data_IF_419363034951
#
_entry.id   IF_419363034951
#
_cell.length_a   1.000
_cell.length_b   1.000
_cell.length_c   1.000
_cell.angle_alpha   90.00
_cell.angle_beta   90.00
_cell.angle_gamma   90.00
#
_symmetry.space_group_name_H-M   'P 1'
#
loop_
_entity.id
_entity.type
_entity.pdbx_description
1 polymer ?
#
# COMPACT_ATOMS: atom_id res chain seq x y z
N UNK A 1 -0.95 -14.31 5.65
CA UNK A 1 -0.23 -12.99 5.94
C UNK A 1 1.03 -13.74 6.47
N UNK A 2 1.38 -14.97 7.26
CA UNK A 2 2.69 -15.16 7.49
C UNK A 2 3.65 -15.75 6.39
N UNK A 3 2.89 -16.70 5.57
CA UNK A 3 3.62 -16.76 4.11
C UNK A 3 3.90 -15.89 3.02
N UNK A 4 3.12 -14.51 2.91
CA UNK A 4 3.63 -13.27 2.01
C UNK A 4 4.71 -12.64 2.95
N UNK A 5 5.10 -12.24 4.48
CA UNK A 5 6.03 -11.50 5.03
C UNK A 5 7.49 -12.88 4.52
N UNK A 6 7.22 -13.98 4.86
CA UNK A 6 8.41 -14.83 4.40
C UNK A 6 9.18 -14.72 3.32
N UNK A 7 8.20 -13.91 1.97
CA UNK A 7 8.73 -14.05 0.79
C UNK A 7 8.99 -12.65 0.47
N UNK A 8 9.22 -11.90 1.46
CA UNK A 8 9.53 -10.12 1.04
C UNK A 8 11.20 -10.53 1.37
N UNK A 9 12.35 -9.81 0.03
CA UNK A 9 13.32 -10.09 -0.09
C UNK A 9 13.66 -8.81 0.37
N UNK A 10 13.25 -7.82 0.61
CA UNK A 10 12.91 -6.43 0.71
C UNK A 10 12.68 -5.92 2.14
N UNK A 11 12.93 -5.04 3.10
CA UNK A 11 12.36 -4.53 4.06
C UNK A 11 11.29 -3.91 3.86
N UNK A 12 11.51 -3.09 2.53
CA UNK A 12 9.81 -2.19 2.26
C UNK A 12 8.78 -2.76 1.59
N UNK A 13 9.23 -4.24 1.21
CA UNK A 13 8.17 -4.76 0.54
C UNK A 13 7.52 -6.14 1.35
N UNK A 14 8.26 -5.64 2.87
CA UNK A 14 6.98 -5.98 3.67
C UNK A 14 5.70 -5.93 3.50
N UNK A 15 4.47 -6.63 3.70
CA UNK A 15 3.11 -6.53 3.90
C UNK A 15 2.96 -6.46 5.26
N UNK A 16 1.94 -5.21 5.43
CA UNK A 16 1.55 -4.39 6.81
C UNK A 16 0.20 -5.11 6.67
N UNK A 17 -0.22 -5.73 8.51
CA UNK A 17 -1.40 -5.06 8.80
C UNK A 17 -1.61 -3.53 9.78
N UNK A 18 -2.07 -2.97 8.91
CA UNK A 18 -2.10 -1.48 9.39
C UNK A 18 -3.54 -1.15 10.18
N UNK A 19 -3.45 -1.38 11.57
CA UNK A 19 -4.23 -0.07 12.52
C UNK A 19 -4.97 0.49 11.69
N UNK A 20 -6.72 0.88 11.51
CA UNK A 20 -7.12 2.04 10.60
C UNK A 20 -7.37 3.54 11.60
N UNK A 21 -7.27 2.91 12.73
CA UNK A 21 -7.00 4.47 13.57
C UNK A 21 -5.42 5.36 13.23
N UNK A 22 -4.85 4.49 12.40
CA UNK A 22 -3.04 5.04 12.07
C UNK A 22 -3.74 5.67 11.14
N UNK A 23 -5.00 5.61 10.22
CA UNK A 23 -5.16 6.54 8.98
C UNK A 23 -5.99 7.71 9.00
N UNK A 24 -5.54 8.79 8.94
CA UNK A 24 -6.44 9.94 9.04
C UNK A 24 -6.73 10.67 7.89
N UNK A 25 -7.91 11.71 7.81
CA UNK A 25 -8.21 11.96 6.33
C UNK A 25 -8.58 11.18 5.31
N UNK A 26 -9.22 10.42 5.85
CA UNK A 26 -9.46 9.27 5.02
C UNK A 26 -10.97 10.00 4.30
N UNK A 27 -10.57 9.94 2.53
CA UNK A 27 -11.30 10.31 1.92
C UNK A 27 -11.68 9.90 0.78
N UNK A 28 -13.00 9.50 0.03
CA UNK A 28 -13.51 8.71 -0.74
C UNK A 28 -13.05 9.71 -2.56
N UNK A 29 -12.15 9.29 -3.33
CA UNK A 29 -11.32 9.72 -3.96
C UNK A 29 -11.84 8.97 -5.64
N UNK A 30 -12.66 8.00 -5.46
CA UNK A 30 -13.37 7.12 -6.66
C UNK A 30 -14.12 6.06 -6.50
N UNK A 31 -15.27 5.58 -7.24
CA UNK A 31 -16.03 4.43 -6.86
C UNK A 31 -16.49 3.94 -8.12
N UNK A 32 -16.66 2.49 -8.21
CA UNK A 32 -16.50 1.95 -9.55
C UNK A 32 -16.99 0.53 -9.35
N UNK A 33 -17.31 -0.76 -10.38
CA UNK A 33 -17.83 -1.64 -10.56
C UNK A 33 -16.94 -2.36 -9.58
N UNK A 34 -15.86 -2.23 -8.97
CA UNK A 34 -14.99 -3.21 -8.49
C UNK A 34 -14.87 -2.90 -7.15
N UNK A 35 -15.29 -1.97 -6.32
CA UNK A 35 -15.18 -1.20 -5.04
C UNK A 35 -15.10 0.43 -5.07
N UNK A 36 -14.76 0.85 -4.27
CA UNK A 36 -14.26 1.98 -3.53
C UNK A 36 -12.80 2.45 -3.24
N UNK A 37 -12.36 3.63 -3.57
CA UNK A 37 -10.91 4.27 -3.78
C UNK A 37 -10.96 4.95 -2.73
N UNK A 38 -10.01 4.94 -1.91
CA UNK A 38 -9.83 5.92 -0.93
C UNK A 38 -8.59 6.81 -0.91
N UNK A 39 -8.19 8.00 -0.92
CA UNK A 39 -7.14 8.71 0.29
C UNK A 39 -6.51 8.62 1.62
N UNK A 40 -5.68 8.18 2.34
CA UNK A 40 -5.54 8.62 3.69
C UNK A 40 -4.28 8.85 3.53
N UNK A 41 -3.91 9.56 4.83
CA UNK A 41 -2.46 10.15 5.82
C UNK A 41 -2.37 8.40 6.45
N UNK A 42 -1.30 8.01 6.58
CA UNK A 42 -0.28 6.63 7.33
C UNK A 42 0.32 7.85 8.41
N UNK A 43 -0.13 7.37 9.10
CA UNK A 43 0.66 8.54 10.65
C UNK A 43 2.16 7.68 10.95
N UNK A 44 1.83 6.54 10.49
CA UNK A 44 3.46 5.47 10.83
C UNK A 44 4.89 6.05 9.58
N UNK A 45 4.03 6.31 8.76
CA UNK A 45 4.58 6.67 7.28
C UNK A 45 5.60 5.04 6.53
N UNK A 46 5.53 5.28 5.27
CA UNK A 46 6.08 3.59 4.47
C UNK A 46 7.29 3.68 4.84
N UNK A 47 7.98 2.46 5.10
CA UNK A 47 8.62 1.99 5.17
C UNK A 47 10.08 2.06 4.00
N UNK A 48 11.72 2.54 4.54
CA UNK A 48 12.17 2.89 3.98
C UNK A 48 13.40 2.60 4.42
N UNK A 49 14.29 2.56 3.52
CA UNK A 49 16.33 2.34 4.08
C UNK A 49 16.85 3.44 3.79
N UNK A 50 17.14 4.20 4.93
CA UNK A 50 18.31 5.21 4.84
C UNK A 50 19.37 4.54 4.29
N UNK A 51 20.10 5.23 3.55
CA UNK A 51 21.52 5.09 2.79
C UNK A 51 22.48 6.53 3.57
N UNK A 52 23.97 5.68 4.79
CA UNK A 52 24.08 6.27 4.92
C UNK A 52 25.91 6.51 4.73
N UNK A 53 26.03 7.59 4.16
CA UNK A 53 27.63 7.54 4.17
C UNK A 53 28.65 7.72 4.94
N UNK A 54 29.57 6.95 5.48
CA UNK A 54 30.66 6.96 6.52
C UNK A 54 31.62 7.51 5.85
N UNK A 55 32.25 8.39 6.73
CA UNK A 55 33.23 9.32 5.97
C UNK A 55 34.90 9.17 5.78
N UNK A 56 34.79 7.99 5.94
CA UNK A 56 36.07 7.32 6.03
C UNK A 56 35.87 5.81 5.13
N UNK A 57 35.68 6.04 3.42
CA UNK A 57 36.55 5.59 2.81
C UNK A 57 35.82 3.51 2.12
N UNK A 58 35.06 3.07 3.02
CA UNK A 58 34.79 1.56 3.26
C UNK A 58 33.42 1.61 2.80
N UNK A 59 32.57 2.56 2.56
CA UNK A 59 31.10 1.95 2.01
C UNK A 59 30.40 2.77 2.41
N UNK A 60 28.59 2.38 2.68
CA UNK A 60 27.33 2.68 3.02
C UNK A 60 26.66 1.54 4.09
N UNK A 61 26.01 1.93 5.05
CA UNK A 61 25.08 1.68 6.26
C UNK A 61 23.87 2.08 5.77
N UNK A 62 23.59 0.52 5.11
CA UNK A 62 21.87 0.76 5.39
C UNK A 62 21.00 0.60 6.52
N UNK A 63 20.24 1.73 6.91
CA UNK A 63 19.25 1.94 7.91
C UNK A 63 18.06 1.84 8.14
N UNK A 64 17.00 0.63 8.98
CA UNK A 64 15.79 0.72 8.37
C UNK A 64 15.10 2.03 8.76
N UNK A 65 14.50 2.59 8.58
CA UNK A 65 13.76 3.99 8.82
C UNK A 65 12.51 3.78 7.92
N UNK A 66 11.80 4.95 8.36
CA UNK A 66 9.86 5.33 8.08
C UNK A 66 10.20 6.39 8.13
N UNK A 67 9.14 7.00 6.60
CA UNK A 67 8.38 8.21 6.71
C UNK A 67 7.68 8.44 7.51
N UNK A 68 7.83 10.02 8.50
CA UNK A 68 6.89 10.53 9.40
C UNK A 68 5.78 10.45 9.07
N UNK A 69 5.10 10.57 7.90
CA UNK A 69 3.36 9.85 7.61
C UNK A 69 3.86 10.25 5.78
N UNK A 70 2.85 9.31 5.22
CA UNK A 70 2.88 9.20 3.61
C UNK A 70 1.57 9.37 3.33
N UNK A 71 1.12 10.05 2.04
CA UNK A 71 -0.39 9.43 1.47
C UNK A 71 -0.11 8.13 0.96
N UNK A 72 -1.65 7.71 1.18
CA UNK A 72 -1.90 6.04 0.71
C UNK A 72 -3.03 6.02 -0.26
N UNK A 73 -3.21 5.14 -0.80
CA UNK A 73 -4.46 4.91 -1.64
C UNK A 73 -4.93 3.17 -0.59
N UNK A 74 -6.44 3.83 -0.13
CA UNK A 74 -7.10 2.34 -0.09
C UNK A 74 -8.27 2.07 -0.92
N UNK A 75 -8.16 0.90 -1.09
CA UNK A 75 -8.96 0.34 -2.09
C UNK A 75 -9.85 -1.03 -1.08
N UNK A 76 -11.15 0.00 -1.60
CA UNK A 76 -12.09 -1.63 -0.65
C UNK A 76 -12.37 -3.11 -1.55
N UNK A 77 -12.21 -4.32 -0.78
CA UNK A 77 -12.05 -5.05 -1.38
C UNK A 77 -13.44 -6.24 -1.64
N UNK A 78 -14.05 -6.01 -2.65
CA UNK A 78 -15.36 -6.19 -2.76
C UNK A 78 -15.54 -7.83 -2.27
N UNK A 79 -16.63 -8.39 -1.82
CA UNK A 79 -17.42 -9.38 -1.06
C UNK A 79 -16.43 -9.64 -0.04
N UNK A 80 -16.09 -8.44 0.81
CA UNK A 80 -15.08 -8.56 2.48
C UNK A 80 -16.09 -9.08 3.47
N UNK A 81 -17.66 -8.57 2.87
CA UNK A 81 -18.72 -8.83 4.16
C UNK A 81 -19.61 -10.00 3.80
N UNK A 82 -18.85 -10.90 2.83
CA UNK A 82 -20.02 -11.74 2.41
C UNK A 82 -19.60 -13.31 3.43
N UNK A 83 -18.78 -13.53 4.30
CA UNK A 83 -17.85 -13.96 4.77
C UNK A 83 -17.10 -15.05 4.09
N UNK A 84 -17.18 -15.11 2.76
CA UNK A 84 -16.50 -15.88 1.90
C UNK A 84 -14.82 -15.52 1.73
N UNK A 85 -13.97 -15.99 1.99
CA UNK A 85 -12.29 -15.76 1.79
C UNK A 85 -12.07 -15.20 0.36
N UNK A 86 -13.04 -15.16 -0.27
CA UNK A 86 -12.83 -14.50 -2.25
C UNK A 86 -11.99 -12.86 -1.92
N UNK A 87 -12.23 -12.66 -0.87
CA UNK A 87 -11.30 -10.82 -0.87
C UNK A 87 -9.68 -11.43 -0.54
N UNK A 88 -9.31 -12.63 -0.17
CA UNK A 88 -8.42 -12.91 0.24
C UNK A 88 -7.66 -13.49 -1.27
N UNK A 89 -8.21 -13.79 -2.12
CA UNK A 89 -8.28 -14.18 -3.91
C UNK A 89 -7.54 -13.23 -4.41
N UNK A 90 -8.62 -11.98 -4.10
CA UNK A 90 -7.88 -10.86 -5.58
C UNK A 90 -6.92 -9.83 -4.89
N UNK A 91 -6.29 -10.48 -3.33
CA UNK A 91 -5.35 -9.76 -2.32
C UNK A 91 -3.90 -10.86 -2.77
N UNK A 92 -4.31 -12.18 -2.96
CA UNK A 92 -3.26 -13.14 -3.18
C UNK A 92 -3.05 -12.82 -4.83
N UNK A 93 -3.60 -12.90 -5.41
CA UNK A 93 -3.95 -12.45 -7.25
C UNK A 93 -2.59 -11.10 -7.15
N UNK A 94 -3.18 -9.99 -6.84
CA UNK A 94 -2.11 -8.87 -6.43
C UNK A 94 -1.11 -9.07 -6.04
N UNK A 95 -0.63 -9.43 -5.27
CA UNK A 95 0.40 -9.73 -4.37
C UNK A 95 1.32 -10.56 -5.52
N UNK A 96 0.83 -11.88 -6.23
CA UNK A 96 1.25 -12.53 -7.18
C UNK A 96 2.11 -11.23 -8.56
N UNK A 97 1.10 -10.52 -9.06
CA UNK A 97 1.49 -9.93 -9.95
C UNK A 97 2.38 -8.23 -9.61
N UNK A 98 2.49 -8.49 -8.15
CA UNK A 98 3.69 -7.33 -7.70
C UNK A 98 4.82 -7.33 -7.65
N UNK A 99 4.78 -9.22 -6.90
CA UNK A 99 6.10 -9.50 -7.03
C UNK A 99 7.00 -9.87 -7.83
N UNK A 100 6.52 -10.14 -9.36
CA UNK A 100 6.44 -10.68 -10.37
C UNK A 100 6.52 -9.36 -11.24
N UNK A 101 6.11 -8.43 -11.44
CA UNK A 101 6.21 -7.05 -12.03
C UNK A 101 6.51 -5.88 -11.52
N UNK A 102 8.05 -5.60 -11.29
CA UNK A 102 8.53 -4.33 -10.72
C UNK A 102 8.02 -3.01 -11.47
N UNK A 103 6.61 -3.13 -12.39
CA UNK A 103 6.19 -1.67 -12.69
C UNK A 103 5.06 -1.23 -11.86
N UNK A 104 4.36 -2.54 -10.95
CA UNK A 104 3.02 -2.06 -10.68
C UNK A 104 3.57 -1.32 -9.32
N UNK A 105 1.69 -0.77 -9.01
CA UNK A 105 1.49 0.49 -7.87
C UNK A 105 2.14 -0.30 -6.59
N UNK A 106 3.19 0.20 -5.43
CA UNK A 106 3.48 -0.53 -4.60
C UNK A 106 1.69 -1.06 -3.32
N UNK A 107 2.01 -2.18 -2.97
CA UNK A 107 1.22 -2.62 -1.90
C UNK A 107 2.10 -2.61 -0.83
N UNK A 108 1.22 -2.06 0.17
CA UNK A 108 1.75 -1.72 1.41
C UNK A 108 1.12 -2.67 2.64
N UNK A 109 -0.36 -3.13 2.59
CA UNK A 109 -0.69 -3.72 3.85
C UNK A 109 -1.94 -3.97 3.43
N UNK A 110 -2.57 -4.17 4.37
CA UNK A 110 -4.13 -4.60 4.55
C UNK A 110 -4.55 -3.53 5.60
N UNK A 111 -5.82 -2.91 5.65
CA UNK A 111 -6.29 -2.94 6.92
C UNK A 111 -7.59 -3.17 6.87
N UNK A 112 -8.22 -2.98 7.85
CA UNK A 112 -9.98 -3.14 8.40
C UNK A 112 -10.73 -1.62 8.84
N UNK A 113 -11.57 -1.14 8.28
CA UNK A 113 -12.31 -0.33 8.65
C UNK A 113 -12.83 -0.89 9.77
N UNK A 114 -12.81 -0.63 11.36
CA UNK A 114 -13.57 -0.72 12.51
C UNK A 114 -15.20 -0.13 12.66
N UNK A 115 -15.57 0.87 11.86
CA UNK A 115 -17.10 1.25 11.60
C UNK A 115 -17.75 -0.07 10.81
N UNK A 116 -17.35 -0.04 9.74
CA UNK A 116 -17.72 -0.95 8.29
C UNK A 116 -17.78 -2.58 8.78
N UNK A 117 -16.17 -2.75 9.26
CA UNK A 117 -15.93 -4.03 9.54
C UNK A 117 -15.45 -4.23 8.08
N UNK A 118 -15.19 -3.42 6.66
CA UNK A 118 -14.84 -3.85 5.71
C UNK A 118 -13.34 -3.74 5.53
N UNK A 119 -12.75 -4.68 4.65
CA UNK A 119 -10.67 -5.09 4.58
C UNK A 119 -10.98 -4.31 3.45
N UNK A 120 -9.71 -3.32 3.68
CA UNK A 120 -9.12 -2.55 2.70
C UNK A 120 -7.49 -2.88 2.26
N UNK A 121 -7.07 -2.96 0.62
CA UNK A 121 -5.92 -2.67 0.75
C UNK A 121 -4.99 -1.83 0.78
N UNK A 122 -3.68 -1.41 1.41
CA UNK A 122 -3.39 -0.39 1.39
C UNK A 122 -2.11 0.16 0.48
N UNK A 123 -2.37 1.03 -0.91
CA UNK A 123 -1.53 0.97 -1.99
C UNK A 123 -0.64 2.34 -2.16
N UNK A 124 0.12 2.49 -2.69
CA UNK A 124 0.86 3.35 -3.22
C UNK A 124 0.07 4.69 -3.39
N UNK A 125 -0.39 5.97 -3.02
CA UNK A 125 -1.03 6.85 -3.73
C UNK A 125 -0.21 7.15 -5.47
N UNK A 126 -0.77 8.06 -5.99
CA UNK A 126 -0.51 7.65 -7.67
C UNK A 126 -1.18 9.70 -7.78
N UNK A 127 0.00 10.38 -7.31
CA UNK A 127 -0.18 11.55 -7.33
C UNK A 127 -0.63 12.59 -8.50
N UNK A 128 -0.09 12.03 -9.51
CA UNK A 128 -0.62 12.07 -11.37
C UNK A 128 -2.42 11.88 -11.35
N UNK A 129 -3.00 11.14 -10.81
CA UNK A 129 -4.23 10.34 -11.11
C UNK A 129 -4.24 9.53 -11.62
N UNK A 130 -5.51 10.02 -12.48
CA UNK A 130 -5.51 8.26 -13.45
C UNK A 130 -5.22 8.87 -14.68
N UNK A 131 -4.48 7.89 -15.42
CA UNK A 131 -3.53 7.63 -16.67
C UNK A 131 -4.65 8.65 -17.77
N UNK A 132 -5.72 8.54 -17.69
CA UNK A 132 -6.38 8.76 -18.58
C UNK A 132 -6.70 10.49 -18.35
N UNK A 133 -6.59 11.16 -16.95
CA UNK A 133 -6.59 12.36 -16.59
C UNK A 133 -5.38 12.94 -16.68
N UNK A 134 -4.00 12.29 -16.74
CA UNK A 134 -2.98 12.92 -17.06
C UNK A 134 -2.59 13.09 -18.49
N UNK A 135 -2.67 12.09 -19.29
CA UNK A 135 -3.07 12.23 -20.54
C UNK A 135 -3.48 13.51 -21.46
N UNK A 136 -5.10 13.60 -20.76
CA UNK A 136 -5.26 14.88 -21.05
C UNK A 136 -5.17 16.48 -20.49
N UNK A 137 -4.10 16.08 -20.33
CA UNK A 137 -3.66 17.40 -19.20
C UNK A 137 -2.35 17.54 -19.96
N UNK A 138 -1.75 16.99 -20.57
CA UNK A 138 -0.21 17.04 -20.81
C UNK A 138 0.11 16.99 -22.58
N UNK A 139 -1.01 16.07 -23.04
CA UNK A 139 -1.28 16.04 -24.57
C UNK A 139 -2.32 16.50 -25.03
#
# INVERSE_FOLDING_TARGET
MKTSQLRAWKYENVIEWIPFDRLSDVKEIGKGGFGSVYSATWLDGIRKVDKINYDNAYGYIYKRAREPSSTVALKTLTGSMENNNDFLKEFKSLMKCTLNYNKMLAIYGLTQNTQTNEYLIVFQYANDGSLYKYLRKKF
#
